data_IF_182967110757
#
_entry.id   IF_182967110757
#
_cell.length_a   1.000
_cell.length_b   1.000
_cell.length_c   1.000
_cell.angle_alpha   90.00
_cell.angle_beta   90.00
_cell.angle_gamma   90.00
#
_symmetry.space_group_name_H-M   'P 1'
#
loop_
_entity.id
_entity.type
_entity.pdbx_description
1 polymer ?
#
# COMPACT_ATOMS: atom_id res chain seq x y z
N UNK A 1 0.94 -5.04 -22.59
CA UNK A 1 0.98 -6.77 -21.54
C UNK A 1 0.60 -5.55 -20.26
N UNK A 2 -0.20 -6.06 -19.53
CA UNK A 2 -1.09 -5.57 -18.32
C UNK A 2 -1.95 -6.96 -17.42
N UNK A 3 -0.17 -7.81 -17.32
CA UNK A 3 -0.75 -9.01 -16.24
C UNK A 3 -0.17 -8.16 -14.51
N UNK A 4 -1.47 -8.12 -13.71
CA UNK A 4 -1.15 -7.36 -12.31
C UNK A 4 -1.38 -8.28 -11.20
N UNK A 5 -0.42 -8.27 -10.24
CA UNK A 5 -0.43 -8.90 -8.89
C UNK A 5 -1.22 -7.77 -7.69
N UNK A 6 -2.18 -7.99 -7.12
CA UNK A 6 -2.77 -6.96 -6.08
C UNK A 6 -3.18 -7.80 -4.84
N UNK A 7 -2.93 -7.20 -3.59
CA UNK A 7 -3.90 -7.15 -2.62
C UNK A 7 -5.19 -6.65 -2.35
N UNK A 8 -5.65 -6.37 -1.76
CA UNK A 8 -7.34 -5.97 -1.47
C UNK A 8 -8.19 -6.33 0.00
N UNK A 9 -7.80 -5.07 0.48
CA UNK A 9 -8.22 -5.10 2.14
C UNK A 9 -7.07 -5.36 2.78
N UNK A 10 -5.84 -5.17 2.36
CA UNK A 10 -5.17 -5.52 3.96
C UNK A 10 -5.22 -4.55 4.99
N UNK A 11 -6.23 -5.50 6.22
CA UNK A 11 -6.08 -4.36 7.51
C UNK A 11 -4.78 -4.67 8.19
N UNK A 12 -4.29 -3.48 8.59
CA UNK A 12 -3.12 -3.03 9.67
C UNK A 12 -3.84 -1.70 10.80
N UNK A 13 -3.53 -2.30 11.63
CA UNK A 13 -3.51 -1.34 12.69
C UNK A 13 -2.40 -0.33 12.53
N UNK A 14 -2.92 0.83 12.66
CA UNK A 14 -1.69 1.88 12.49
C UNK A 14 -2.00 3.07 13.24
N UNK A 15 -1.12 4.42 13.46
CA UNK A 15 -1.23 5.10 14.16
C UNK A 15 -0.97 6.47 13.36
N UNK A 16 -1.27 6.72 12.38
CA UNK A 16 -0.95 7.28 11.25
C UNK A 16 -2.19 8.89 11.43
N UNK A 17 -2.14 9.47 11.20
CA UNK A 17 -2.84 11.08 11.12
C UNK A 17 -1.94 12.34 11.93
N UNK A 18 -2.86 12.97 11.66
CA UNK A 18 -2.33 14.40 12.45
C UNK A 18 -2.93 14.86 13.99
N UNK A 19 -3.96 14.26 13.90
CA UNK A 19 -4.85 14.35 15.58
C UNK A 19 -3.77 13.56 16.50
N UNK A 20 -3.61 14.30 17.87
CA UNK A 20 -3.28 13.39 18.69
C UNK A 20 -4.11 11.90 19.04
N UNK A 21 -5.67 12.07 18.99
CA UNK A 21 -6.11 10.62 19.33
C UNK A 21 -5.67 9.50 18.46
N UNK A 22 -5.19 10.27 17.03
CA UNK A 22 -4.61 9.02 15.99
C UNK A 22 -3.77 8.33 16.42
N UNK A 23 -2.84 9.83 16.99
CA UNK A 23 -1.03 8.77 17.34
C UNK A 23 -1.26 7.85 18.80
N UNK A 24 -2.23 8.79 19.14
CA UNK A 24 -2.21 7.32 20.75
C UNK A 24 -3.01 6.03 20.88
N UNK A 25 -4.11 5.90 19.98
CA UNK A 25 -4.98 4.74 20.10
C UNK A 25 -4.79 4.40 18.89
N UNK A 26 -4.23 5.02 17.75
CA UNK A 26 -4.38 4.17 16.56
C UNK A 26 -5.54 3.73 15.98
N UNK A 27 -5.61 3.47 14.63
CA UNK A 27 -6.97 2.75 14.26
C UNK A 27 -6.23 1.66 12.79
N UNK A 28 -7.58 1.08 12.56
CA UNK A 28 -7.34 0.56 11.40
C UNK A 28 -7.57 0.71 10.16
N UNK A 29 -6.79 0.51 9.41
CA UNK A 29 -6.60 0.49 7.86
C UNK A 29 -6.67 0.03 6.84
N UNK A 30 -7.32 -0.02 5.81
CA UNK A 30 -7.14 -0.93 4.95
C UNK A 30 -6.48 -0.58 3.59
N UNK A 31 -5.72 -1.30 2.57
CA UNK A 31 -4.82 -1.15 1.96
C UNK A 31 -4.77 -1.84 0.86
N UNK A 32 -4.98 -1.24 -0.44
CA UNK A 32 -5.23 -1.74 -1.73
C UNK A 32 -3.87 -1.53 -1.96
N UNK A 33 -3.28 -2.50 -2.89
CA UNK A 33 -1.57 -2.66 -2.93
C UNK A 33 -2.32 -3.28 -5.02
N UNK A 34 -1.47 -2.67 -6.22
CA UNK A 34 -2.09 -3.00 -7.10
C UNK A 34 -0.93 -2.96 -8.05
N UNK A 35 -0.30 -4.02 -8.80
CA UNK A 35 1.51 -4.38 -9.24
C UNK A 35 1.08 -4.41 -10.66
N UNK A 36 1.42 -3.58 -11.72
CA UNK A 36 1.28 -4.08 -12.54
C UNK A 36 2.65 -4.77 -12.84
N UNK A 37 2.74 -5.94 -13.94
CA UNK A 37 4.10 -6.02 -14.25
C UNK A 37 4.36 -5.74 -15.47
N UNK A 38 5.68 -5.42 -15.78
CA UNK A 38 6.65 -5.64 -16.91
C UNK A 38 6.49 -6.72 -18.01
N UNK A 39 6.52 -8.01 -17.38
CA UNK A 39 6.67 -9.75 -17.95
C UNK A 39 5.56 -9.98 -17.35
N UNK A 40 4.91 -11.01 -18.04
CA UNK A 40 4.19 -12.57 -17.13
C UNK A 40 4.99 -13.36 -16.54
N UNK A 41 4.69 -13.66 -15.79
CA UNK A 41 5.37 -15.46 -14.83
C UNK A 41 4.76 -16.43 -15.53
N UNK A 42 4.14 -16.16 -16.12
CA UNK A 42 3.13 -17.05 -16.70
C UNK A 42 4.01 -18.28 -17.34
N UNK A 43 4.95 -17.86 -18.35
CA UNK A 43 5.97 -19.12 -19.05
C UNK A 43 7.27 -19.37 -18.73
N UNK A 44 7.38 -19.34 -17.17
CA UNK A 44 8.75 -19.78 -16.32
C UNK A 44 7.32 -20.60 -14.98
N UNK A 45 6.71 -20.37 -14.44
CA UNK A 45 6.13 -20.77 -13.17
C UNK A 45 6.74 -20.78 -11.91
N UNK A 46 7.75 -19.22 -12.00
CA UNK A 46 8.58 -19.15 -11.04
C UNK A 46 8.67 -18.21 -10.06
N UNK A 47 8.72 -18.51 -8.55
CA UNK A 47 8.50 -16.90 -8.14
C UNK A 47 8.96 -16.14 -7.98
N UNK A 48 10.47 -16.67 -8.59
CA UNK A 48 11.57 -15.42 -8.35
C UNK A 48 11.32 -14.41 -10.07
N UNK A 49 10.14 -14.98 -10.51
CA UNK A 49 10.03 -13.88 -11.58
C UNK A 49 8.69 -13.24 -11.85
N UNK A 50 8.31 -13.46 -10.55
CA UNK A 50 6.86 -12.72 -9.89
C UNK A 50 7.27 -11.91 -8.86
N UNK A 51 5.71 -11.28 -8.30
CA UNK A 51 5.63 -10.76 -7.46
C UNK A 51 5.40 -11.51 -6.19
N UNK A 52 6.12 -11.43 -5.15
CA UNK A 52 5.68 -12.37 -4.03
C UNK A 52 4.51 -11.57 -2.92
N UNK A 53 3.12 -12.14 -3.04
CA UNK A 53 2.08 -10.83 -2.73
C UNK A 53 2.30 -10.87 -0.81
N UNK A 54 2.50 -11.71 -0.56
CA UNK A 54 3.09 -12.02 0.80
C UNK A 54 4.07 -11.10 1.39
N UNK A 55 4.76 -10.88 0.95
CA UNK A 55 6.43 -10.09 0.79
C UNK A 55 5.63 -8.92 0.90
N UNK A 56 4.03 -8.94 -0.09
CA UNK A 56 3.73 -7.34 0.03
C UNK A 56 3.07 -7.43 1.16
N UNK A 57 2.44 -7.63 1.67
CA UNK A 57 1.84 -7.63 2.91
C UNK A 57 2.74 -7.12 4.08
N UNK A 58 3.81 -7.97 3.96
CA UNK A 58 4.89 -7.72 4.99
C UNK A 58 5.33 -6.65 5.06
N UNK A 59 5.97 -6.14 4.01
CA UNK A 59 6.85 -4.95 3.56
C UNK A 59 5.56 -3.90 4.08
N UNK A 60 4.40 -3.81 3.58
CA UNK A 60 3.48 -2.65 4.24
C UNK A 60 3.40 -2.86 5.70
N UNK A 61 3.34 -3.82 6.65
CA UNK A 61 3.04 -4.05 7.81
C UNK A 61 3.81 -3.56 8.34
N UNK A 62 5.63 -3.53 7.94
CA UNK A 62 6.60 -3.40 8.22
C UNK A 62 6.55 -2.05 8.58
N UNK A 63 6.73 -1.22 7.09
CA UNK A 63 6.60 0.23 7.01
C UNK A 63 5.54 1.07 8.43
N UNK A 64 4.27 0.57 8.15
CA UNK A 64 3.17 1.03 9.13
C UNK A 64 4.03 0.55 10.59
N UNK A 65 4.82 -0.15 11.21
CA UNK A 65 4.99 -0.42 12.38
C UNK A 65 6.31 0.43 13.01
N UNK A 66 7.22 0.78 11.83
CA UNK A 66 8.26 1.79 11.95
C UNK A 66 8.20 2.73 12.01
N UNK A 67 6.80 3.68 11.34
CA UNK A 67 7.11 5.22 11.43
C UNK A 67 5.75 5.43 11.41
N UNK A 68 5.80 6.65 12.11
CA UNK A 68 4.31 7.05 12.46
C UNK A 68 4.28 8.60 11.25
N UNK A 69 3.23 8.04 10.03
CA UNK A 69 3.07 9.31 9.51
C UNK A 69 1.79 10.49 9.43
N UNK A 70 2.31 11.20 9.01
CA UNK A 70 1.31 12.30 9.57
C UNK A 70 0.38 12.25 8.13
N UNK A 71 0.33 12.00 7.30
CA UNK A 71 -0.65 11.74 6.12
C UNK A 71 -0.98 10.29 5.88
N UNK A 72 -1.53 10.14 5.22
CA UNK A 72 -1.80 8.85 4.68
C UNK A 72 -1.07 8.54 3.15
N UNK A 73 -1.39 10.14 2.66
CA UNK A 73 -0.63 10.29 1.35
C UNK A 73 1.06 9.82 1.34
N UNK A 74 1.42 10.18 2.43
CA UNK A 74 2.76 9.59 2.49
C UNK A 74 3.29 8.29 2.87
N UNK A 75 2.43 7.84 3.54
CA UNK A 75 2.45 6.67 3.87
C UNK A 75 2.27 5.47 2.47
N UNK A 76 0.84 5.78 1.79
CA UNK A 76 0.74 5.34 0.47
C UNK A 76 2.45 5.29 -0.12
N UNK A 77 3.13 6.62 -0.39
CA UNK A 77 4.18 7.06 -1.23
C UNK A 77 5.15 5.76 -0.82
N UNK A 78 5.32 5.69 0.69
CA UNK A 78 6.88 4.62 1.41
C UNK A 78 5.85 3.31 0.33
N UNK A 79 5.16 2.86 0.70
CA UNK A 79 4.76 1.49 0.25
C UNK A 79 4.99 1.60 -1.15
N UNK A 80 4.93 2.69 -1.95
CA UNK A 80 5.10 2.56 -3.36
C UNK A 80 6.35 2.39 -3.84
N UNK A 81 7.09 3.31 -3.27
CA UNK A 81 8.56 3.58 -3.45
C UNK A 81 9.16 2.11 -2.67
N UNK A 82 8.71 1.52 -2.07
CA UNK A 82 9.16 0.39 -1.72
C UNK A 82 9.03 -0.89 -2.57
N UNK A 83 8.18 -1.29 -2.87
CA UNK A 83 7.53 -1.87 -4.01
C UNK A 83 8.63 -2.20 -4.97
N UNK A 84 8.12 -0.67 -5.77
CA UNK A 84 8.91 -0.47 -6.85
C UNK A 84 11.02 -0.45 -6.78
N UNK A 85 11.22 -0.46 -5.48
CA UNK A 85 12.66 -0.72 -5.24
C UNK A 85 13.23 -2.17 -5.28
N UNK A 86 12.21 -3.13 -4.54
CA UNK A 86 12.32 -4.22 -4.25
C UNK A 86 12.10 -5.26 -5.51
N UNK A 87 11.17 -5.00 -6.30
CA UNK A 87 10.74 -5.37 -7.38
C UNK A 87 10.69 -4.98 -8.81
N UNK A 88 11.74 -5.33 -9.16
CA UNK A 88 12.80 -4.77 -10.77
C UNK A 88 11.16 -5.01 -11.79
N UNK A 89 10.77 -5.74 -11.31
CA UNK A 89 9.73 -6.50 -12.64
C UNK A 89 8.26 -5.41 -12.70
N UNK A 90 8.09 -4.95 -11.72
CA UNK A 90 7.34 -3.76 -11.41
C UNK A 90 7.03 -2.71 -12.11
N UNK A 91 5.94 -2.53 -13.04
CA UNK A 91 6.66 -1.13 -13.53
C UNK A 91 5.30 -0.06 -13.19
N UNK A 92 4.17 -0.11 -12.43
CA UNK A 92 3.74 0.55 -11.82
C UNK A 92 2.63 0.22 -10.70
N UNK A 93 2.77 0.68 -9.74
CA UNK A 93 2.06 0.29 -8.44
C UNK A 93 1.25 1.72 -8.08
N UNK A 94 -0.01 0.78 -7.80
CA UNK A 94 -1.42 1.89 -7.45
C UNK A 94 -1.40 1.54 -5.84
N UNK A 95 -1.17 2.49 -5.19
CA UNK A 95 -1.54 1.99 -3.47
C UNK A 95 -3.06 3.06 -3.03
N UNK A 96 -3.76 2.11 -2.24
CA UNK A 96 -5.31 2.71 -2.01
C UNK A 96 -5.03 2.81 -0.58
N UNK A 97 -4.86 3.68 0.31
CA UNK A 97 -4.87 3.76 1.82
C UNK A 97 -6.38 4.60 2.48
N UNK A 98 -7.45 3.61 2.99
CA UNK A 98 -8.47 3.77 3.36
C UNK A 98 -8.49 3.63 4.78
N UNK A 99 -8.93 5.00 5.68
CA UNK A 99 -9.46 4.71 7.20
C UNK A 99 -11.09 5.00 7.45
N UNK A 100 -11.39 4.22 7.55
CA UNK A 100 -12.89 4.20 8.21
C UNK A 100 -12.93 5.24 9.47
N UNK A 101 -11.89 5.18 9.94
CA UNK A 101 -12.60 5.80 11.86
C UNK A 101 -11.94 7.34 11.35
N UNK A 102 -12.32 8.30 10.29
CA UNK A 102 -11.52 9.55 10.20
C UNK A 102 -12.09 10.25 10.99
N UNK A 103 -11.17 11.12 11.92
CA UNK A 103 -11.91 12.28 12.90
C UNK A 103 -12.62 13.07 12.25
N UNK A 104 -13.61 13.16 11.34
CA UNK A 104 -14.47 14.31 10.77
C UNK A 104 -15.61 13.73 11.69
N UNK A 105 -16.55 15.01 11.40
CA UNK A 105 -17.97 14.76 11.97
C UNK A 105 -19.34 14.68 10.82
N UNK A 106 -18.42 13.90 9.64
CA UNK A 106 -19.67 13.52 8.42
C UNK A 106 -19.47 12.14 8.62
N UNK A 107 -21.00 11.08 8.68
CA UNK A 107 -21.09 9.91 8.61
C UNK A 107 -20.45 9.41 6.85
N UNK A 108 -19.73 8.66 7.25
CA UNK A 108 -19.02 8.25 5.15
C UNK A 108 -18.72 6.71 5.77
N UNK A 109 -18.27 5.67 4.97
CA UNK A 109 -17.77 4.34 5.06
C UNK A 109 -16.22 4.84 5.02
N UNK A 110 -15.56 5.61 4.65
CA UNK A 110 -14.09 5.64 4.61
C UNK A 110 -13.92 6.81 4.16
N UNK A 111 -12.65 7.59 4.47
CA UNK A 111 -11.56 8.65 3.50
C UNK A 111 -10.16 7.56 3.11
N UNK A 112 -9.95 8.48 1.99
CA UNK A 112 -8.87 7.44 1.42
C UNK A 112 -8.25 8.40 0.17
N UNK A 113 -7.14 7.97 0.14
CA UNK A 113 -6.51 8.60 -0.91
C UNK A 113 -5.65 6.84 -2.03
N UNK A 114 -5.47 7.21 -3.08
CA UNK A 114 -4.88 6.71 -4.01
C UNK A 114 -4.29 7.33 -4.93
N UNK A 115 -2.91 6.43 -5.00
CA UNK A 115 -1.61 7.12 -5.68
C UNK A 115 -1.25 6.20 -6.60
N UNK A 116 -1.14 6.64 -7.89
CA UNK A 116 -0.29 5.22 -8.85
C UNK A 116 1.47 5.98 -9.01
N UNK A 117 2.25 5.51 -9.14
CA UNK A 117 3.97 5.72 -9.57
C UNK A 117 4.15 4.60 -9.99
N UNK A 118 5.16 5.38 -11.55
CA UNK A 118 5.64 4.35 -12.17
C UNK A 118 7.61 4.56 -11.91
N UNK A 119 8.05 3.44 -12.42
CA UNK A 119 9.53 3.71 -12.53
C UNK A 119 10.10 4.85 -13.21
N UNK A 120 9.19 5.33 -14.28
CA UNK A 120 9.91 6.34 -15.17
C UNK A 120 8.96 7.66 -14.86
N UNK A 121 8.52 7.67 -14.33
CA UNK A 121 7.98 8.85 -13.95
C UNK A 121 6.56 8.84 -13.34
#
# INVERSE_FOLDING_TARGET
MTDRIFVTNLCLHGFHGVHTAEKSLGQKFFIDIDCRLAEPATSSDLMEETVHYGEVCDLAEELSGKTVFNLIETFAERIASAILEKWNIVEEVTVTVRKPSAPIRHLVDHVGVAITRSRNG
#
